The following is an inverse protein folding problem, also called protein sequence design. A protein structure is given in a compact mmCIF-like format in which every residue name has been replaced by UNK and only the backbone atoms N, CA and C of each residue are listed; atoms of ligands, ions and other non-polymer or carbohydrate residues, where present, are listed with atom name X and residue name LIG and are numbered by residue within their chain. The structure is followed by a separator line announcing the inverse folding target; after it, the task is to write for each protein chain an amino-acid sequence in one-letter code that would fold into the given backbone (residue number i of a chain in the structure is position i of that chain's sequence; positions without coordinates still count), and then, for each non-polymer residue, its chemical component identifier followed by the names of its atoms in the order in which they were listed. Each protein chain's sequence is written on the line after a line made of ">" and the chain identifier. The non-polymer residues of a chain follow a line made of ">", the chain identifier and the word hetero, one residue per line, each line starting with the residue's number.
data_IF_384093825943
#
_entry.id   IF_384093825943
#
_cell.length_a   1.000
_cell.length_b   1.000
_cell.length_c   1.000
_cell.angle_alpha   90.00
_cell.angle_beta   90.00
_cell.angle_gamma   90.00
#
_symmetry.space_group_name_H-M   'P 1'
#
loop_
_entity.id
_entity.type
_entity.pdbx_description
1 polymer ?
#
# COMPACT_ATOMS: atom_id res chain seq x y z
N UNK A 1 -12.12 -13.40 11.88
CA UNK A 1 -10.71 -13.35 11.23
C UNK A 1 -10.03 -12.51 12.09
N UNK A 2 -8.92 -12.91 12.30
CA UNK A 2 -7.86 -12.44 13.45
C UNK A 2 -6.82 -11.55 12.71
N UNK A 3 -6.30 -10.46 13.11
CA UNK A 3 -5.32 -9.57 12.02
C UNK A 3 -4.48 -8.42 12.89
N UNK A 4 -3.12 -8.26 11.99
CA UNK A 4 -2.62 -7.26 12.89
C UNK A 4 -1.60 -6.59 12.08
N UNK A 5 -0.63 -5.79 12.64
CA UNK A 5 -0.94 -4.80 13.65
C UNK A 5 -1.36 -4.05 13.71
N UNK A 6 -1.88 -3.56 14.95
CA UNK A 6 -2.85 -2.03 15.01
C UNK A 6 -2.62 -1.98 16.55
N UNK A 7 -2.20 -0.42 16.77
CA UNK A 7 -1.85 -0.21 18.20
C UNK A 7 -2.90 0.73 19.04
N UNK A 8 -4.04 1.36 18.13
CA UNK A 8 -5.08 1.70 18.73
C UNK A 8 -6.00 0.62 19.53
N UNK A 9 -6.66 0.91 20.24
CA UNK A 9 -7.80 0.47 21.08
C UNK A 9 -9.35 0.80 20.78
N UNK A 10 -9.33 0.53 19.32
CA UNK A 10 -10.63 1.01 18.56
C UNK A 10 -11.37 -0.53 18.03
N UNK A 11 -12.84 -0.06 18.74
CA UNK A 11 -13.77 -1.10 18.17
C UNK A 11 -14.67 -0.71 17.59
N UNK A 12 -15.49 -0.75 16.16
CA UNK A 12 -16.52 -0.37 15.69
C UNK A 12 -17.00 -1.67 15.08
N UNK A 13 -18.41 -0.80 14.79
CA UNK A 13 -19.27 -1.98 14.05
C UNK A 13 -20.11 -1.54 12.73
N UNK A 14 -20.19 -1.97 11.76
CA UNK A 14 -20.51 -2.01 10.34
C UNK A 14 -22.04 -2.51 9.88
N UNK A 15 -21.72 -2.43 8.97
CA UNK A 15 -23.20 -3.37 8.74
C UNK A 15 -22.89 -4.71 8.31
N UNK A 16 -23.10 -5.80 9.04
CA UNK A 16 -22.70 -7.24 8.66
C UNK A 16 -21.39 -7.29 9.16
N UNK A 17 -20.50 -6.54 9.99
CA UNK A 17 -19.27 -7.33 10.58
C UNK A 17 -19.63 -6.06 11.90
N UNK A 18 -18.10 -6.39 12.60
CA UNK A 18 -17.81 -5.28 13.22
C UNK A 18 -16.31 -5.90 13.72
N UNK A 19 -15.74 -4.46 14.19
CA UNK A 19 -13.87 -4.69 14.44
C UNK A 19 -13.43 -4.69 15.93
N UNK A 20 -12.97 -5.93 16.52
CA UNK A 20 -12.59 -5.80 17.43
C UNK A 20 -11.46 -5.94 18.50
N UNK A 21 -11.33 -5.81 19.08
CA UNK A 21 -9.86 -5.97 20.14
C UNK A 21 -9.74 -7.21 20.58
N UNK A 22 -8.40 -8.00 20.15
CA UNK A 22 -8.83 -9.38 20.61
C UNK A 22 -7.97 -9.21 22.57
N UNK A 23 -8.43 -9.85 22.98
CA UNK A 23 -8.43 -10.37 24.12
C UNK A 23 -6.83 -10.63 24.77
N UNK A 24 -5.89 -10.06 25.79
CA UNK A 24 -4.25 -9.77 25.87
C UNK A 24 -3.98 -8.75 25.21
N UNK A 25 -4.81 -7.63 24.76
CA UNK A 25 -3.63 -7.06 23.96
C UNK A 25 -2.54 -6.23 24.54
N UNK A 26 -2.58 -5.77 25.78
CA UNK A 26 -1.81 -4.88 26.56
C UNK A 26 -0.96 -5.73 26.29
N UNK A 27 -0.92 -7.17 26.52
CA UNK A 27 0.04 -8.20 26.95
C UNK A 27 1.03 -8.04 25.72
N UNK A 28 0.17 -8.30 24.51
CA UNK A 28 0.92 -8.22 23.20
C UNK A 28 1.63 -7.31 22.69
N UNK A 29 1.08 -6.00 23.21
CA UNK A 29 1.72 -4.67 23.19
C UNK A 29 3.20 -4.43 23.82
N UNK A 30 3.37 -5.49 25.09
CA UNK A 30 4.56 -5.11 25.89
C UNK A 30 5.28 -6.05 25.29
N UNK A 31 4.97 -7.51 24.79
CA UNK A 31 6.27 -8.44 23.84
C UNK A 31 6.36 -7.94 22.66
N UNK A 32 5.25 -6.55 21.75
CA UNK A 32 6.00 -6.31 20.74
C UNK A 32 6.83 -5.14 21.42
N UNK A 33 6.68 -4.35 22.13
CA UNK A 33 7.65 -3.47 22.92
C UNK A 33 9.16 -4.18 22.89
N UNK A 34 8.66 -4.86 23.66
CA UNK A 34 10.04 -5.92 24.04
C UNK A 34 10.98 -6.75 23.36
N UNK A 35 9.83 -7.22 21.98
CA UNK A 35 10.94 -8.11 21.44
C UNK A 35 11.06 -7.76 19.72
N UNK A 36 10.10 -6.91 19.32
CA UNK A 36 10.42 -6.65 17.94
C UNK A 36 11.43 -5.24 17.78
N UNK A 37 12.39 -5.81 16.80
CA UNK A 37 13.01 -4.86 16.29
C UNK A 37 12.44 -3.43 15.37
N UNK A 38 12.35 -2.12 16.47
CA UNK A 38 11.82 -1.18 15.63
C UNK A 38 12.23 0.32 15.66
N UNK A 39 13.02 0.71 14.21
CA UNK A 39 13.58 1.72 14.17
C UNK A 39 13.11 2.68 12.99
N UNK A 40 13.10 4.18 12.96
CA UNK A 40 12.87 5.03 11.93
C UNK A 40 11.12 4.82 11.57
N UNK A 41 10.22 4.40 12.64
CA UNK A 41 8.91 4.36 12.10
C UNK A 41 8.36 2.99 11.70
N UNK A 42 9.69 1.99 11.47
CA UNK A 42 9.50 0.94 10.63
C UNK A 42 9.61 -0.56 11.87
N UNK A 43 8.88 -1.50 11.54
CA UNK A 43 9.20 -2.80 12.41
C UNK A 43 9.80 -3.62 11.70
N UNK A 44 11.08 -4.42 11.90
CA UNK A 44 12.10 -4.84 11.13
C UNK A 44 11.85 -6.51 11.14
N UNK A 45 11.81 -7.46 10.41
CA UNK A 45 11.96 -8.52 10.15
C UNK A 45 13.19 -9.25 11.25
N UNK A 46 13.05 -9.95 12.11
CA UNK A 46 14.00 -10.68 12.95
C UNK A 46 15.64 -10.99 12.35
N UNK A 47 16.25 -10.68 12.57
CA UNK A 47 18.13 -11.26 12.43
C UNK A 47 18.43 -12.86 12.41
N UNK A 48 19.22 -13.08 10.92
CA UNK A 48 19.56 -14.13 11.23
C UNK A 48 20.89 -14.11 10.82
N UNK A 49 21.79 -14.78 11.69
CA UNK A 49 23.22 -15.14 11.11
C UNK A 49 23.10 -15.55 10.46
N UNK A 50 24.08 -15.65 9.21
CA UNK A 50 24.32 -16.46 8.20
C UNK A 50 25.84 -17.33 9.05
N UNK A 51 26.05 -18.67 8.13
CA UNK A 51 27.37 -19.07 8.85
C UNK A 51 28.13 -19.22 7.98
N UNK A 52 29.63 -19.05 7.47
CA UNK A 52 30.93 -19.38 6.64
C UNK A 52 30.59 -20.71 6.67
N UNK A 53 30.92 -20.96 5.42
CA UNK A 53 31.23 -22.52 4.89
C UNK A 53 32.44 -22.97 4.93
N UNK A 54 32.52 -24.14 5.48
CA UNK A 54 33.93 -24.97 5.71
C UNK A 54 35.23 -24.41 5.12
N UNK A 55 35.25 -23.59 3.43
CA UNK A 55 36.59 -22.86 3.04
C UNK A 55 36.63 -21.90 3.52
N UNK A 56 36.00 -20.92 3.92
CA UNK A 56 35.38 -19.44 3.90
C UNK A 56 36.25 -19.52 5.29
N UNK A 57 35.66 -20.37 6.74
CA UNK A 57 36.60 -20.48 7.36
C UNK A 57 38.08 -20.29 7.70
N UNK A 58 38.89 -20.87 7.06
CA UNK A 58 40.27 -20.49 6.63
C UNK A 58 40.50 -19.90 6.04
N UNK A 59 39.87 -18.84 5.29
CA UNK A 59 40.40 -17.36 4.36
C UNK A 59 39.62 -16.38 4.93
N UNK A 60 38.71 -16.09 5.58
CA UNK A 60 38.03 -15.43 6.60
C UNK A 60 37.91 -15.29 7.91
N UNK A 61 38.16 -13.89 8.73
CA UNK A 61 38.36 -14.19 9.98
C UNK A 61 37.46 -12.86 10.57
N UNK A 62 36.68 -12.57 9.39
CA UNK A 62 35.58 -11.35 9.74
C UNK A 62 34.19 -12.13 10.68
N UNK A 63 33.45 -11.35 11.26
CA UNK A 63 32.42 -12.23 11.99
C UNK A 63 31.24 -11.89 10.72
N UNK A 64 30.31 -13.25 11.31
CA UNK A 64 29.58 -13.77 10.35
C UNK A 64 28.52 -12.69 10.05
N UNK A 65 27.80 -12.50 8.98
CA UNK A 65 26.92 -11.66 9.05
C UNK A 65 25.60 -11.65 9.06
N UNK A 66 24.91 -10.42 9.55
CA UNK A 66 23.70 -10.56 10.03
C UNK A 66 22.81 -10.23 9.04
N UNK A 67 21.69 -10.96 8.57
CA UNK A 67 21.09 -10.70 7.35
C UNK A 67 19.31 -10.42 8.16
N UNK A 68 18.58 -9.67 7.41
CA UNK A 68 17.49 -9.33 8.27
C UNK A 68 16.62 -10.67 7.24
N UNK A 69 15.70 -11.35 8.42
CA UNK A 69 14.66 -12.12 7.81
C UNK A 69 13.60 -11.52 6.67
N UNK A 70 13.42 -12.68 5.80
CA UNK A 70 12.43 -12.22 4.57
C UNK A 70 11.04 -11.79 4.78
N UNK A 71 10.52 -12.82 5.78
CA UNK A 71 9.21 -12.07 6.32
C UNK A 71 9.00 -11.79 7.81
N UNK A 72 8.45 -10.57 8.01
CA UNK A 72 8.04 -10.75 9.19
C UNK A 72 6.40 -10.55 9.48
N UNK A 73 6.13 -11.73 10.67
CA UNK A 73 5.04 -11.80 11.40
C UNK A 73 4.80 -11.21 12.80
N UNK A 74 3.37 -11.04 12.47
CA UNK A 74 2.80 -9.61 13.46
C UNK A 74 2.04 -10.42 14.77
N UNK A 75 1.74 -9.65 15.92
CA UNK A 75 0.87 -10.79 16.39
C UNK A 75 -0.26 -10.06 16.13
N UNK A 76 -1.60 -10.70 16.26
CA UNK A 76 -3.17 -10.14 16.09
C UNK A 76 -3.27 -9.28 17.17
N UNK A 77 -3.90 -8.56 16.58
CA UNK A 77 -4.28 -7.43 17.41
C UNK A 77 -6.04 -7.66 17.86
N UNK A 78 -6.53 -7.58 16.79
CA UNK A 78 -7.36 -7.49 16.21
C UNK A 78 -8.54 -8.30 15.61
N UNK A 79 -9.91 -8.78 15.62
CA UNK A 79 -10.69 -9.68 15.17
C UNK A 79 -11.97 -9.27 13.97
N UNK A 80 -12.03 -9.47 12.93
CA UNK A 80 -13.23 -8.76 12.30
C UNK A 80 -14.00 -10.20 12.49
N UNK A 81 -15.12 -9.74 13.48
CA UNK A 81 -16.53 -10.63 13.33
C UNK A 81 -17.54 -10.31 12.25
N UNK A 82 -17.51 -11.52 11.56
CA UNK A 82 -18.53 -10.96 10.59
C UNK A 82 -18.90 -13.00 10.37
N UNK A 83 -20.37 -12.92 8.97
CA UNK A 83 -20.80 -14.06 8.78
C UNK A 83 -20.31 -14.08 7.27
N UNK A 84 -18.93 -12.99 6.69
CA UNK A 84 -18.40 -13.25 5.89
C UNK A 84 -17.91 -14.69 5.27
N UNK A 85 -16.95 -14.60 4.32
CA UNK A 85 -16.36 -15.68 3.93
C UNK A 85 -15.15 -15.35 4.15
N UNK A 86 -14.03 -15.82 4.19
CA UNK A 86 -12.94 -15.93 4.20
C UNK A 86 -12.12 -14.48 3.14
N UNK A 87 -12.16 -14.63 2.41
CA UNK A 87 -12.14 -13.82 0.87
C UNK A 87 -12.00 -12.32 1.57
N UNK A 88 -13.37 -12.27 1.70
CA UNK A 88 -14.20 -11.06 2.27
C UNK A 88 -13.15 -10.33 3.51
N UNK A 89 -13.37 -11.15 4.36
CA UNK A 89 -12.74 -10.97 5.52
C UNK A 89 -11.16 -10.54 5.07
N UNK A 90 -10.42 -10.89 4.31
CA UNK A 90 -9.07 -10.79 3.84
C UNK A 90 -9.08 -9.31 3.35
N UNK A 91 -10.29 -8.97 2.51
CA UNK A 91 -10.47 -7.62 1.74
C UNK A 91 -11.00 -6.61 2.85
N UNK A 92 -11.63 -7.01 3.73
CA UNK A 92 -11.78 -5.87 4.61
C UNK A 92 -10.40 -5.60 5.61
N UNK A 93 -9.63 -6.34 5.53
CA UNK A 93 -8.92 -6.31 6.38
C UNK A 93 -7.83 -5.19 5.71
N UNK A 94 -7.57 -5.99 4.63
CA UNK A 94 -6.37 -5.03 3.36
C UNK A 94 -6.89 -3.67 3.03
N UNK A 95 -8.43 -3.08 3.11
CA UNK A 95 -9.23 -1.92 2.91
C UNK A 95 -9.01 -1.39 4.28
N UNK A 96 -8.97 -1.76 5.58
CA UNK A 96 -8.76 -1.12 6.43
C UNK A 96 -7.50 -0.70 6.89
N UNK A 97 -6.35 -1.48 6.50
CA UNK A 97 -5.09 -0.78 6.06
C UNK A 97 -4.83 0.17 5.13
N UNK A 98 -5.36 -0.16 4.31
CA UNK A 98 -5.18 1.13 3.21
C UNK A 98 -5.85 2.13 3.66
N UNK A 99 -7.08 2.42 4.74
CA UNK A 99 -7.41 3.47 5.30
C UNK A 99 -6.43 4.00 6.15
N UNK A 100 -5.63 3.01 7.18
CA UNK A 100 -5.20 3.65 8.24
C UNK A 100 -3.83 4.09 7.58
N UNK A 101 -3.78 3.77 6.10
CA UNK A 101 -2.36 3.88 5.83
C UNK A 101 -0.75 3.23 6.61
N UNK A 102 -1.61 1.71 6.78
CA UNK A 102 -0.75 0.47 7.41
C UNK A 102 -0.55 -0.86 6.26
N UNK A 103 -0.22 -1.79 6.36
CA UNK A 103 0.43 -3.14 5.96
C UNK A 103 -0.91 -3.72 6.84
N UNK A 104 -1.46 -4.22 6.77
CA UNK A 104 -2.19 -5.22 7.49
C UNK A 104 -2.62 -5.97 7.07
N UNK A 105 -2.52 -7.54 7.69
CA UNK A 105 -2.72 -8.77 6.95
C UNK A 105 -3.56 -9.58 7.62
N UNK A 106 -4.63 -11.20 7.57
CA UNK A 106 -4.40 -11.42 8.45
C UNK A 106 -3.49 -12.43 8.69
N UNK A 107 -3.96 -13.28 10.42
CA UNK A 107 -3.20 -14.02 11.08
C UNK A 107 -2.66 -15.29 10.40
N UNK A 108 -0.99 -14.99 10.59
CA UNK A 108 -0.37 -16.09 10.35
C UNK A 108 0.22 -15.64 7.97
N UNK A 109 0.11 -14.75 8.04
CA UNK A 109 0.61 -13.82 6.83
C UNK A 109 1.38 -13.00 7.75
N UNK A 110 2.60 -13.01 6.51
CA UNK A 110 3.74 -12.06 6.86
C UNK A 110 4.28 -10.63 6.07
N UNK A 111 4.69 -9.97 6.27
CA UNK A 111 5.02 -8.54 5.58
C UNK A 111 6.61 -8.66 5.38
N UNK A 112 7.08 -8.28 4.17
CA UNK A 112 8.28 -8.48 3.22
C UNK A 112 9.20 -7.78 3.96
N UNK A 113 9.97 -8.31 4.53
CA UNK A 113 11.14 -7.25 5.23
C UNK A 113 10.71 -6.16 6.44
N UNK A 114 10.12 -5.38 6.31
CA UNK A 114 9.98 -4.60 7.03
C UNK A 114 7.94 -3.93 6.85
N UNK A 115 7.64 -3.12 8.38
CA UNK A 115 6.65 -2.47 7.90
C UNK A 115 6.23 -1.51 8.27
N UNK A 116 5.26 -0.27 8.08
CA UNK A 116 5.27 0.42 8.89
C UNK A 116 4.12 0.52 10.53
N UNK A 117 4.48 1.17 11.46
CA UNK A 117 3.67 0.46 12.80
C UNK A 117 2.61 1.94 13.02
N UNK A 118 3.16 2.89 12.48
CA UNK A 118 1.76 4.13 12.63
C UNK A 118 1.10 4.39 11.54
N UNK A 119 0.04 4.86 12.10
CA UNK A 119 -1.26 5.08 11.24
C UNK A 119 -0.22 6.70 10.42
N UNK A 120 -1.12 6.63 9.41
CA UNK A 120 -1.14 7.53 8.39
C UNK A 120 0.76 7.25 7.72
N UNK A 121 1.29 6.57 7.97
CA UNK A 121 2.54 6.58 7.34
C UNK A 121 2.88 6.24 6.08
N UNK A 122 2.08 5.73 5.66
CA UNK A 122 1.91 5.30 3.83
C UNK A 122 1.40 6.51 3.15
N UNK A 123 -0.03 6.92 3.50
CA UNK A 123 -0.83 7.58 2.90
C UNK A 123 -0.98 9.27 3.21
N UNK A 124 -0.62 9.45 4.52
CA UNK A 124 -0.39 10.94 4.94
C UNK A 124 -1.90 10.93 5.83
N UNK A 125 -2.75 9.74 5.71
CA UNK A 125 -4.07 10.14 6.07
C UNK A 125 -4.53 9.87 7.28
N UNK A 126 -5.04 10.70 8.32
CA UNK A 126 -6.09 10.68 9.66
C UNK A 126 -7.21 10.03 9.58
N UNK A 127 -7.45 8.42 10.20
CA UNK A 127 -9.13 8.34 10.48
C UNK A 127 -9.71 9.48 11.91
N UNK A 128 -10.56 10.14 11.36
CA UNK A 128 -11.57 11.02 12.36
C UNK A 128 -12.38 10.92 12.46
N UNK A 129 -12.88 10.37 13.81
CA UNK A 129 -14.20 10.47 14.19
C UNK A 129 -14.81 9.18 13.61
N UNK A 130 -15.97 9.42 12.78
CA UNK A 130 -16.64 8.49 11.99
C UNK A 130 -15.79 7.33 10.89
N UNK A 131 -14.64 7.96 10.84
CA UNK A 131 -14.16 8.19 9.31
C UNK A 131 -14.07 6.27 8.74
N UNK A 132 -14.01 5.61 10.18
CA UNK A 132 -13.53 4.09 10.57
C UNK A 132 -14.35 3.59 10.08
N UNK A 133 -16.21 3.52 10.60
CA UNK A 133 -16.99 3.16 9.98
C UNK A 133 -17.46 3.33 8.80
N UNK A 134 -17.49 4.98 8.41
CA UNK A 134 -18.11 4.90 7.07
C UNK A 134 -17.18 4.45 5.68
N UNK A 135 -16.01 4.74 6.21
CA UNK A 135 -14.84 4.03 4.64
C UNK A 135 -14.89 2.84 5.22
N UNK A 136 -14.94 2.09 5.98
CA UNK A 136 -15.26 0.48 5.84
C UNK A 136 -16.44 -0.04 5.37
N UNK A 137 -17.44 0.80 5.57
CA UNK A 137 -18.80 0.46 4.86
C UNK A 137 -18.37 0.47 3.46
N UNK A 138 -18.06 2.21 3.17
CA UNK A 138 -17.61 2.07 1.68
C UNK A 138 -16.81 0.22 0.95
N UNK A 139 -15.81 -0.02 1.89
CA UNK A 139 -15.28 -1.25 1.39
C UNK A 139 -16.02 -2.27 1.11
N UNK A 140 -16.47 -2.34 2.46
CA UNK A 140 -17.78 -3.46 2.52
C UNK A 140 -18.64 -3.54 1.20
N UNK A 141 -19.34 -2.52 0.40
CA UNK A 141 -20.33 -2.11 -0.14
C UNK A 141 -19.79 -2.41 -1.82
N UNK A 142 -17.93 -2.45 -1.86
CA UNK A 142 -17.53 -2.49 -3.02
C UNK A 142 -17.48 -3.56 -3.12
N UNK A 143 -17.02 -4.43 -2.15
CA UNK A 143 -16.61 -5.83 -2.68
C UNK A 143 -17.92 -6.59 -2.84
N UNK A 144 -19.40 -6.67 -2.08
CA UNK A 144 -20.53 -6.95 -2.26
C UNK A 144 -20.91 -6.52 -3.97
N UNK A 145 -20.71 -5.49 -4.37
CA UNK A 145 -21.34 -4.88 -5.38
C UNK A 145 -20.12 -5.32 -6.66
N UNK A 146 -19.03 -5.70 -6.90
CA UNK A 146 -17.78 -6.07 -7.50
C UNK A 146 -17.99 -7.36 -7.70
N UNK A 147 -17.74 -8.02 -9.47
CA UNK A 147 -17.58 -9.11 -9.83
C UNK A 147 -15.89 -9.80 -9.47
N UNK A 148 -16.07 -10.88 -9.68
CA UNK A 148 -14.56 -11.38 -8.97
C UNK A 148 -13.57 -11.15 -9.59
N UNK A 149 -13.25 -10.49 -10.62
CA UNK A 149 -12.33 -10.35 -11.35
C UNK A 149 -11.83 -8.62 -10.90
N UNK A 150 -12.87 -8.07 -10.82
CA UNK A 150 -12.58 -6.95 -10.46
C UNK A 150 -12.22 -6.81 -8.45
N UNK A 151 -12.72 -7.23 -7.74
CA UNK A 151 -12.17 -7.66 -6.52
C UNK A 151 -10.87 -8.27 -6.30
N UNK A 152 -10.72 -9.22 -7.26
CA UNK A 152 -9.17 -9.61 -6.78
C UNK A 152 -8.25 -8.65 -7.56
N UNK A 153 -8.96 -7.90 -8.77
CA UNK A 153 -7.57 -6.81 -9.35
C UNK A 153 -7.36 -5.57 -8.39
N UNK A 154 -8.85 -5.24 -7.53
CA UNK A 154 -8.63 -4.30 -6.21
C UNK A 154 -7.87 -4.72 -5.12
N UNK A 155 -7.70 -5.91 -5.05
CA UNK A 155 -7.14 -6.60 -3.61
C UNK A 155 -5.51 -6.69 -4.20
N UNK A 156 -5.55 -6.89 -5.27
CA UNK A 156 -4.09 -6.66 -5.46
C UNK A 156 -3.33 -5.36 -5.81
N UNK A 157 -4.22 -4.24 -6.50
CA UNK A 157 -4.01 -2.95 -6.25
C UNK A 157 -3.69 -2.38 -4.98
N UNK A 158 -4.46 -2.62 -3.86
CA UNK A 158 -4.29 -2.30 -2.85
C UNK A 158 -2.85 -2.80 -2.13
N UNK A 159 -3.04 -4.10 -2.25
CA UNK A 159 -1.56 -4.90 -1.97
C UNK A 159 -0.57 -4.52 -2.33
N UNK A 160 -0.25 -4.29 -3.08
CA UNK A 160 1.06 -3.63 -3.89
C UNK A 160 1.25 -2.67 -3.49
N UNK A 161 0.16 -1.66 -3.25
CA UNK A 161 -0.03 -0.31 -3.16
C UNK A 161 0.88 -0.11 -1.60
N UNK A 162 0.06 -1.08 -0.61
CA UNK A 162 0.56 -1.04 0.72
C UNK A 162 2.30 -1.95 1.16
N UNK A 163 2.31 -2.37 0.33
CA UNK A 163 4.00 -2.95 0.58
C UNK A 163 4.81 -2.79 -0.19
N UNK A 164 4.78 -1.73 -1.46
CA UNK A 164 5.45 -0.68 -2.19
C UNK A 164 5.89 0.31 -1.24
N UNK A 165 5.88 0.51 0.34
CA UNK A 165 6.23 1.20 1.42
C UNK A 165 7.65 0.21 2.22
N UNK A 166 7.19 -1.01 2.08
CA UNK A 166 8.10 -1.86 2.49
C UNK A 166 9.68 -1.98 2.12
N UNK A 167 9.60 -1.68 0.68
CA UNK A 167 10.48 -1.80 -0.45
C UNK A 167 12.03 -0.88 0.26
N UNK A 168 13.20 -1.08 -0.25
CA UNK A 168 14.15 0.06 0.30
C UNK A 168 14.73 0.54 -0.81
N UNK A 169 14.61 0.27 -2.12
CA UNK A 169 14.72 1.14 -3.21
C UNK A 169 13.53 1.90 -3.36
N UNK A 170 13.97 3.62 -4.17
CA UNK A 170 12.84 3.91 -4.85
C UNK A 170 12.36 3.52 -6.21
N UNK A 171 13.45 2.91 -7.28
CA UNK A 171 12.70 2.63 -8.36
C UNK A 171 11.84 1.12 -7.97
N UNK A 172 12.16 0.64 -6.83
CA UNK A 172 11.06 -0.81 -6.81
C UNK A 172 10.07 -0.08 -6.23
N UNK A 173 9.82 0.89 -5.35
CA UNK A 173 8.78 1.29 -4.87
C UNK A 173 8.33 1.84 -6.21
N UNK A 174 8.83 3.08 -7.00
CA UNK A 174 8.10 3.55 -8.29
C UNK A 174 7.45 2.22 -9.19
N UNK A 175 8.39 1.03 -9.72
CA UNK A 175 8.23 -0.04 -10.25
C UNK A 175 6.48 -0.41 -9.62
N UNK A 176 6.57 -1.25 -8.36
CA UNK A 176 5.22 -1.12 -7.99
C UNK A 176 4.20 -0.29 -7.80
N UNK A 177 4.02 1.09 -7.67
CA UNK A 177 3.56 1.64 -7.66
C UNK A 177 2.70 2.26 -8.88
N UNK A 178 3.81 2.04 -10.01
CA UNK A 178 3.33 1.72 -11.66
C UNK A 178 2.52 0.99 -11.19
N UNK A 179 2.67 -0.35 -10.99
CA UNK A 179 2.15 -1.58 -11.60
C UNK A 179 0.36 -1.39 -10.60
N UNK A 180 0.68 -0.92 -9.89
CA UNK A 180 -1.19 0.22 -9.17
C UNK A 180 -2.06 0.53 -9.85
N UNK A 181 -1.02 1.75 -10.75
CA UNK A 181 -1.83 2.47 -11.94
C UNK A 181 -2.30 1.42 -12.73
N UNK A 182 -1.36 0.90 -13.38
CA UNK A 182 -2.03 -0.32 -14.21
C UNK A 182 -2.99 -1.11 -13.86
N UNK A 183 -3.01 -1.41 -12.79
CA UNK A 183 -4.25 -2.53 -11.85
C UNK A 183 -5.53 -1.08 -11.86
N UNK A 184 -5.33 -0.20 -11.99
CA UNK A 184 -6.78 0.32 -11.76
C UNK A 184 -7.32 1.04 -13.12
N UNK A 185 -6.20 1.23 -13.62
CA UNK A 185 -6.57 1.17 -15.21
C UNK A 185 -7.56 0.16 -15.53
N UNK A 186 -6.62 -0.99 -15.40
CA UNK A 186 -7.44 -2.16 -16.03
C UNK A 186 -8.82 -1.86 -15.59
N UNK A 187 -8.54 -1.80 -14.49
CA UNK A 187 -10.14 -2.03 -13.11
C UNK A 187 -11.32 -0.80 -14.29
N UNK A 188 -10.96 0.26 -14.05
CA UNK A 188 -11.46 1.28 -14.63
C UNK A 188 -11.84 0.99 -15.80
N UNK A 189 -11.46 0.41 -17.00
CA UNK A 189 -11.39 0.91 -18.40
C UNK A 189 -11.51 -0.70 -19.36
N UNK A 190 -10.63 -1.72 -18.73
CA UNK A 190 -10.92 -3.16 -19.86
C UNK A 190 -11.66 -4.06 -18.72
N UNK A 191 -11.53 -4.20 -17.21
CA UNK A 191 -13.02 -4.90 -16.56
C UNK A 191 -14.31 -3.87 -16.47
N UNK A 192 -14.76 -3.03 -16.67
CA UNK A 192 -15.69 -1.80 -17.04
C UNK A 192 -16.39 -2.62 -18.06
N UNK A 193 -17.62 -2.78 -18.74
CA UNK A 193 -18.11 -2.84 -19.83
C UNK A 193 -18.85 -1.56 -20.30
N UNK A 194 -18.70 -0.30 -19.54
CA UNK A 194 -18.98 0.96 -19.84
C UNK A 194 -17.83 1.57 -20.81
N UNK A 195 -16.40 1.32 -20.59
CA UNK A 195 -15.56 1.95 -20.61
C UNK A 195 -14.37 1.50 -21.32
N UNK A 196 -15.20 0.92 -22.54
CA UNK A 196 -14.15 0.19 -23.50
C UNK A 196 -13.30 0.76 -24.41
N UNK A 197 -12.64 1.64 -24.27
CA UNK A 197 -11.33 2.86 -24.72
C UNK A 197 -10.00 2.01 -24.94
N UNK A 198 -9.32 2.02 -25.80
CA UNK A 198 -7.94 1.64 -26.25
C UNK A 198 -6.93 3.00 -26.32
N UNK A 199 -6.34 3.12 -25.25
CA UNK A 199 -5.69 3.61 -24.42
C UNK A 199 -4.34 3.36 -24.02
N UNK A 200 -3.48 4.60 -24.60
CA UNK A 200 -2.21 4.02 -24.71
C UNK A 200 -1.27 4.37 -23.23
N UNK A 201 -0.63 3.57 -23.18
CA UNK A 201 0.32 3.59 -21.83
C UNK A 201 0.79 4.95 -20.73
N UNK A 202 0.98 6.43 -22.03
CA UNK A 202 1.09 7.80 -21.25
C UNK A 202 -0.17 8.14 -20.81
N UNK A 203 -0.98 7.62 -21.71
CA UNK A 203 -2.48 8.28 -21.42
C UNK A 203 -3.35 7.84 -20.13
N UNK A 204 -2.68 6.53 -19.14
CA UNK A 204 -3.43 5.86 -18.13
C UNK A 204 -3.77 7.30 -16.92
N UNK A 205 -2.51 7.62 -16.92
CA UNK A 205 -2.84 8.30 -15.73
C UNK A 205 -4.14 9.68 -15.52
N UNK A 206 -3.61 10.44 -16.98
CA UNK A 206 -4.74 11.33 -17.11
C UNK A 206 -6.25 11.12 -17.31
N UNK A 207 -6.50 9.91 -17.77
CA UNK A 207 -7.58 9.36 -18.12
C UNK A 207 -8.59 8.89 -16.69
N UNK A 208 -7.33 8.40 -15.61
CA UNK A 208 -8.48 7.95 -14.20
C UNK A 208 -8.24 9.14 -13.71
N UNK A 209 -7.31 10.26 -13.70
CA UNK A 209 -7.38 11.57 -12.75
C UNK A 209 -9.00 12.24 -13.40
N UNK A 210 -9.24 12.39 -15.05
CA UNK A 210 -10.47 12.47 -15.09
C UNK A 210 -11.50 12.23 -15.23
N UNK A 211 -11.89 10.42 -15.02
CA UNK A 211 -12.85 9.73 -14.21
C UNK A 211 -13.30 10.37 -13.52
N UNK A 212 -12.40 11.17 -12.25
CA UNK A 212 -12.90 11.00 -11.17
C UNK A 212 -12.07 12.34 -10.26
N UNK A 213 -12.39 13.12 -11.74
CA UNK A 213 -12.17 15.08 -11.39
C UNK A 213 -10.87 15.16 -10.22
N UNK A 214 -9.89 14.07 -10.27
CA UNK A 214 -8.91 14.46 -9.59
C UNK A 214 -7.52 15.41 -10.56
N UNK A 215 -7.14 16.49 -9.45
CA UNK A 215 -6.28 16.46 -10.48
C UNK A 215 -4.96 15.78 -10.82
N UNK A 216 -4.17 16.09 -12.14
CA UNK A 216 -3.43 15.88 -12.75
C UNK A 216 -1.63 16.03 -11.86
N UNK A 217 -0.85 15.40 -11.69
CA UNK A 217 0.44 16.09 -11.63
C UNK A 217 1.03 16.34 -12.79
N UNK A 218 2.05 17.61 -12.66
CA UNK A 218 2.66 17.78 -14.06
C UNK A 218 3.84 16.55 -14.15
N UNK A 219 4.19 15.96 -14.08
CA UNK A 219 5.08 14.47 -14.39
C UNK A 219 4.34 13.92 -15.07
N UNK A 220 2.74 13.88 -14.86
CA UNK A 220 1.83 12.93 -15.79
C UNK A 220 1.50 13.59 -16.90
N UNK A 221 1.72 15.02 -17.36
CA UNK A 221 1.30 16.01 -18.21
C UNK A 221 2.04 15.44 -19.11
N UNK A 222 0.97 14.88 -20.25
CA UNK A 222 1.55 14.43 -22.00
C UNK A 222 1.73 15.66 -22.25
N UNK A 223 2.88 15.59 -23.13
CA UNK A 223 3.65 16.61 -24.62
C UNK A 223 4.05 15.75 -25.32
N UNK A 224 4.01 16.06 -26.61
CA UNK A 224 4.60 15.07 -27.72
C UNK A 224 4.07 13.51 -27.09
N UNK A 225 2.90 13.14 -27.19
CA UNK A 225 2.32 11.55 -26.93
C UNK A 225 3.03 10.94 -25.45
N UNK A 226 4.23 12.29 -25.00
CA UNK A 226 5.19 11.30 -24.00
C UNK A 226 5.01 12.02 -22.16
N UNK A 227 4.44 11.78 -21.08
CA UNK A 227 4.66 12.27 -19.90
C UNK A 227 5.74 11.60 -19.15
N UNK A 228 6.48 12.43 -18.17
CA UNK A 228 7.95 12.17 -17.53
C UNK A 228 8.00 11.00 -16.88
N UNK A 229 6.85 10.45 -16.63
CA UNK A 229 6.07 9.11 -15.86
C UNK A 229 6.38 8.66 -17.08
N UNK A 230 6.34 8.20 -18.00
CA UNK A 230 5.92 6.90 -18.93
C UNK A 230 7.29 7.24 -19.78
N UNK A 231 8.14 8.12 -20.00
CA UNK A 231 9.45 7.92 -20.01
C UNK A 231 10.34 7.27 -18.96
N UNK A 232 10.34 7.93 -17.67
CA UNK A 232 10.77 7.11 -16.33
C UNK A 232 10.44 5.53 -16.57
N UNK A 233 9.07 4.90 -16.66
CA UNK A 233 8.72 3.93 -16.74
C UNK A 233 9.17 2.92 -17.63
N UNK A 234 8.95 3.61 -19.29
CA UNK A 234 9.87 2.52 -20.12
C UNK A 234 11.15 2.20 -19.86
N UNK A 235 11.85 3.65 -19.39
CA UNK A 235 13.70 3.35 -19.46
C UNK A 235 13.90 2.00 -18.05
N UNK A 236 12.84 2.53 -17.08
CA UNK A 236 13.14 1.37 -15.92
C UNK A 236 12.90 -0.08 -16.52
N UNK A 237 11.80 -0.29 -17.58
CA UNK A 237 10.77 -1.53 -17.53
C UNK A 237 11.99 -2.25 -19.08
N UNK A 238 12.30 -1.39 -19.86
CA UNK A 238 12.99 -1.74 -21.37
C UNK A 238 14.71 -1.41 -21.38
N UNK A 239 15.02 -0.09 -20.14
CA UNK A 239 16.39 -0.29 -20.79
C UNK A 239 17.22 -0.64 -19.40
N UNK A 240 16.66 -1.25 -18.27
CA UNK A 240 17.10 -1.19 -16.97
C UNK A 240 17.76 0.00 -16.44
N UNK A 241 17.34 0.64 -16.76
CA UNK A 241 17.97 2.38 -16.22
C UNK A 241 16.43 3.21 -15.32
N UNK A 242 17.12 4.04 -14.42
CA UNK A 242 16.21 4.88 -13.85
C UNK A 242 17.11 6.27 -13.82
N UNK A 243 16.58 7.24 -14.20
CA UNK A 243 16.73 8.78 -13.96
C UNK A 243 17.81 8.75 -15.18
N UNK A 244 17.63 8.07 -16.25
CA UNK A 244 18.86 8.18 -17.61
C UNK A 244 20.27 7.11 -17.48
N UNK A 245 20.31 6.81 -16.08
CA UNK A 245 21.34 6.04 -16.12
C UNK A 245 20.95 4.32 -15.20
N UNK A 246 22.41 3.80 -15.08
CA UNK A 246 22.21 2.53 -14.14
C UNK A 246 21.63 2.68 -13.22
N UNK A 247 20.57 1.80 -12.66
CA UNK A 247 20.22 1.75 -11.26
C UNK A 247 21.26 1.86 -10.20
N UNK A 248 21.18 2.96 -9.52
CA UNK A 248 21.68 3.01 -8.20
C UNK A 248 23.51 4.20 -8.90
N UNK A 249 23.41 4.58 -10.18
CA UNK A 249 24.01 5.90 -10.26
C UNK A 249 23.47 7.13 -10.13
N UNK A 250 22.07 7.38 -10.56
CA UNK A 250 21.61 8.20 -10.43
C UNK A 250 19.82 8.25 -9.59
N UNK A 251 19.56 9.57 -8.95
CA UNK A 251 18.34 9.52 -8.65
C UNK A 251 17.34 10.64 -9.99
N UNK A 252 15.92 10.45 -9.74
CA UNK A 252 15.27 11.31 -11.01
C UNK A 252 14.67 12.86 -9.89
N UNK A 253 14.46 13.74 -10.76
CA UNK A 253 14.14 14.82 -10.16
C UNK A 253 12.81 14.93 -9.54
N UNK A 254 11.73 14.29 -9.89
CA UNK A 254 10.11 14.20 -9.68
C UNK A 254 10.34 12.95 -8.36
N UNK A 255 9.98 13.58 -6.96
CA UNK A 255 10.02 12.56 -5.62
C UNK A 255 8.90 11.59 -5.59
N UNK A 256 8.50 10.49 -7.13
CA UNK A 256 7.84 9.22 -7.38
C UNK A 256 7.32 8.93 -6.19
N UNK A 257 8.03 8.59 -4.82
CA UNK A 257 7.93 8.01 -3.81
C UNK A 257 7.26 8.32 -3.06
N UNK A 258 6.77 9.72 -3.15
CA UNK A 258 5.55 10.42 -2.05
C UNK A 258 4.28 10.83 -3.46
N UNK A 259 4.92 11.48 -4.78
CA UNK A 259 4.14 12.16 -5.47
C UNK A 259 3.38 11.00 -6.17
N UNK A 260 3.48 9.86 -6.27
CA UNK A 260 2.84 8.87 -6.57
C UNK A 260 2.05 7.97 -5.83
N UNK A 261 2.48 8.03 -4.61
CA UNK A 261 1.71 7.36 -3.84
C UNK A 261 0.32 8.16 -3.41
N UNK A 262 0.68 9.65 -3.17
CA UNK A 262 -0.67 10.26 -2.92
C UNK A 262 -1.52 10.44 -4.58
N UNK A 263 -0.95 10.03 -5.26
CA UNK A 263 -1.78 10.00 -6.54
C UNK A 263 -2.59 9.16 -6.42
N UNK A 264 -2.03 7.85 -6.30
CA UNK A 264 -2.23 6.37 -6.20
C UNK A 264 -3.01 6.57 -4.84
N UNK A 265 -3.35 6.98 -3.53
CA UNK A 265 -4.40 7.15 -2.47
C UNK A 265 -5.28 7.48 -2.89
N UNK A 266 -5.67 9.01 -3.63
CA UNK A 266 -6.83 9.60 -4.73
C UNK A 266 -7.39 8.58 -5.52
N UNK A 267 -6.59 8.34 -6.63
CA UNK A 267 -7.17 6.58 -6.95
C UNK A 267 -8.04 5.53 -6.64
N UNK A 268 -7.35 4.99 -5.86
CA UNK A 268 -7.63 4.11 -5.04
C UNK A 268 -8.84 4.02 -4.14
N UNK A 269 -9.11 5.89 -3.69
CA UNK A 269 -9.99 5.92 -2.70
C UNK A 269 -11.17 6.11 -4.20
N UNK A 270 -10.85 6.97 -4.89
CA UNK A 270 -11.97 6.92 -5.60
C UNK A 270 -12.74 6.01 -6.50
N UNK A 271 -11.89 5.09 -6.45
CA UNK A 271 -11.90 3.41 -7.48
C UNK A 271 -12.72 2.87 -6.17
N UNK A 272 -12.50 2.66 -4.96
CA UNK A 272 -13.04 2.05 -3.49
C UNK A 272 -14.69 2.93 -3.43
N UNK A 273 -14.86 4.08 -4.49
CA UNK A 273 -16.01 5.00 -3.91
C UNK A 273 -16.29 6.05 -2.47
N UNK A 274 -14.84 6.24 -2.21
CA UNK A 274 -14.70 7.02 -1.03
C UNK A 274 -15.15 8.14 -1.38
N UNK A 275 -15.72 9.00 -0.33
CA UNK A 275 -16.08 10.68 -1.12
C UNK A 275 -15.63 11.28 0.20
N UNK A 276 -14.53 11.96 -0.38
CA UNK A 276 -14.09 13.14 0.54
C UNK A 276 -12.95 14.16 -0.31
N UNK A 277 -13.06 15.41 0.56
CA UNK A 277 -12.11 16.78 -0.37
C UNK A 277 -10.47 16.05 -0.76
N UNK A 278 -10.01 15.65 -0.06
CA UNK A 278 -8.93 14.89 -0.20
C UNK A 278 -8.75 14.08 -1.58
N UNK A 279 -9.60 14.25 -2.16
CA UNK A 279 -9.62 13.33 -3.77
C UNK A 279 -9.21 15.23 -4.81
N UNK A 280 -9.75 16.35 -3.92
CA UNK A 280 -9.39 17.48 -5.33
C UNK A 280 -8.35 18.13 -4.47
N UNK A 281 -7.77 18.08 -3.47
CA UNK A 281 -6.43 18.35 -3.26
C UNK A 281 -4.97 18.27 -3.93
N UNK A 282 -3.93 19.20 -3.23
CA UNK A 282 -3.21 19.52 -4.48
C UNK A 282 -2.08 18.02 -4.88
N UNK A 283 -2.00 18.44 -5.95
CA UNK A 283 -1.05 16.54 -6.42
C UNK A 283 0.16 16.71 -5.62
N UNK A 284 0.68 17.33 -5.32
CA UNK A 284 1.84 17.46 -4.63
C UNK A 284 1.95 17.89 -2.84
N UNK A 285 0.69 17.83 -1.97
CA UNK A 285 0.30 18.14 -0.52
C UNK A 285 0.97 16.69 -0.20
N UNK A 286 1.73 17.91 0.69
CA UNK A 286 2.49 17.06 1.52
C UNK A 286 2.28 17.02 3.52
N UNK A 287 1.53 17.66 3.86
CA UNK A 287 0.19 17.81 4.83
C UNK A 287 -0.25 16.44 5.42
N UNK A 288 -0.15 16.23 6.84
CA UNK A 288 -1.01 15.25 7.20
C UNK A 288 -2.20 15.97 6.80
N UNK A 289 -3.50 14.78 6.28
CA UNK A 289 -4.78 15.08 6.00
C UNK A 289 -5.32 14.07 6.66
N UNK A 290 -7.09 14.41 7.01
CA UNK A 290 -7.80 14.16 7.53
C UNK A 290 -9.03 13.76 6.67
N UNK A 291 -9.52 12.08 6.73
CA UNK A 291 -10.35 11.53 5.23
C UNK A 291 -11.35 11.95 5.43
N UNK A 292 -12.10 12.77 6.41
CA UNK A 292 -13.41 13.44 6.33
C UNK A 292 -14.50 12.57 5.89
N UNK A 293 -14.70 11.46 5.41
CA UNK A 293 -15.38 10.20 4.65
C UNK A 293 -16.81 11.01 5.28
N UNK A 294 -17.90 11.51 4.21
CA UNK A 294 -19.12 11.60 3.73
C UNK A 294 -19.82 10.22 4.14
#
# INVERSE_FOLDING_TARGET
>A
MKFGFLKDKIEFECEGFSVKILEGFDEKMDIFRSSYPVSGGFIYAPQKQLHHLPKEKKQFSSPEPMVSGQLLFLPPTHEICSTYDDEHNAFLILGYGFLQGLYLCPEGQGAFGRTPYEPSSINGLLLYRSDREKGMEVINQYFINANVEQRSQMRACIHWFLIAYSMDHEWERFDAYYKVLDGLFRLNFKLNPNNSKSILHPERPVELASLYGIQIPSWAVIEDKKSVLSVQRNELAHEATFAKQPIGFALPQENYSFELCAFLTKLIAATLGLKTDYLYSEPDMREKWRWEIE
#
